data_IF_293740174967
#
_entry.id   IF_293740174967
#
_cell.length_a   1.000
_cell.length_b   1.000
_cell.length_c   1.000
_cell.angle_alpha   90.00
_cell.angle_beta   90.00
_cell.angle_gamma   90.00
#
_symmetry.space_group_name_H-M   'P 1'
#
loop_
_entity.id
_entity.type
_entity.pdbx_description
1 polymer ?
#
# COMPACT_ATOMS: atom_id res chain seq x y z
N UNK A 1 -13.16 3.13 -19.66
CA UNK A 1 -13.14 2.46 -17.81
C UNK A 1 -14.05 1.49 -17.61
N UNK A 2 -13.61 0.31 -17.69
CA UNK A 2 -14.52 -1.25 -17.64
C UNK A 2 -14.89 -1.51 -15.72
N UNK A 3 -15.45 -1.84 -14.96
CA UNK A 3 -15.69 -2.35 -13.69
C UNK A 3 -15.63 -3.16 -13.79
N UNK A 4 -15.39 -4.23 -12.77
CA UNK A 4 -14.99 -5.65 -12.28
C UNK A 4 -16.03 -5.54 -10.38
N UNK A 5 -16.81 -5.99 -10.75
CA UNK A 5 -17.49 -6.48 -9.72
C UNK A 5 -16.99 -7.29 -9.02
N UNK A 6 -16.13 -7.45 -7.58
CA UNK A 6 -15.64 -8.34 -6.39
C UNK A 6 -16.38 -8.36 -5.03
N UNK A 7 -16.98 -9.55 -5.21
CA UNK A 7 -17.98 -9.71 -3.78
C UNK A 7 -16.73 -10.26 -2.58
N UNK A 8 -15.76 -10.69 -2.85
CA UNK A 8 -15.05 -11.50 -2.18
C UNK A 8 -14.72 -10.44 -1.30
N UNK A 9 -14.18 -11.13 0.40
CA UNK A 9 -13.90 -10.36 1.29
C UNK A 9 -12.44 -11.17 1.60
N UNK A 10 -12.35 -12.02 1.10
CA UNK A 10 -10.67 -12.61 1.09
C UNK A 10 -9.37 -12.02 0.66
N UNK A 11 -8.44 -11.29 1.46
CA UNK A 11 -7.69 -10.21 1.11
C UNK A 11 -6.91 -10.90 0.18
N UNK A 12 -6.21 -12.40 0.27
CA UNK A 12 -5.88 -13.18 -0.51
C UNK A 12 -6.11 -13.14 -2.07
N UNK A 13 -7.32 -13.50 -2.09
CA UNK A 13 -8.37 -13.37 -3.31
C UNK A 13 -7.94 -11.39 -3.99
N UNK A 14 -8.64 -10.68 -3.13
CA UNK A 14 -8.42 -9.33 -3.45
C UNK A 14 -7.17 -8.88 -4.30
N UNK A 15 -6.13 -9.16 -3.62
CA UNK A 15 -4.67 -8.33 -4.22
C UNK A 15 -4.09 -9.77 -5.31
N UNK A 16 -4.42 -11.08 -5.11
CA UNK A 16 -4.46 -11.56 -6.52
C UNK A 16 -5.15 -11.50 -7.83
N UNK A 17 -6.15 -10.82 -7.65
CA UNK A 17 -7.03 -10.24 -8.18
C UNK A 17 -6.45 -9.02 -9.04
N UNK A 18 -5.72 -7.87 -8.40
CA UNK A 18 -5.22 -6.86 -9.15
C UNK A 18 -4.19 -7.48 -9.55
N UNK A 19 -3.30 -8.53 -9.18
CA UNK A 19 -1.90 -8.51 -9.53
C UNK A 19 -2.18 -9.64 -11.01
N UNK A 20 -3.19 -10.43 -11.37
CA UNK A 20 -3.80 -11.51 -12.36
C UNK A 20 -3.72 -10.05 -13.56
N UNK A 21 -4.71 -8.67 -13.01
CA UNK A 21 -4.86 -8.13 -13.93
C UNK A 21 -4.00 -6.98 -14.48
N UNK A 22 -2.78 -6.80 -13.77
CA UNK A 22 -1.50 -5.98 -14.30
C UNK A 22 -0.75 -7.08 -14.84
N UNK A 23 -0.64 -8.21 -14.55
CA UNK A 23 0.53 -9.29 -15.16
C UNK A 23 0.18 -10.54 -16.16
N UNK A 24 -0.98 -10.76 -16.21
CA UNK A 24 -1.63 -11.69 -16.82
C UNK A 24 -2.62 -11.53 -18.07
N UNK A 25 -3.73 -11.05 -17.34
CA UNK A 25 -4.63 -10.61 -17.79
C UNK A 25 -4.89 -9.18 -19.05
N UNK A 26 -5.55 -9.29 -19.99
CA UNK A 26 -5.41 -8.01 -20.84
C UNK A 26 -6.79 -8.14 -21.35
N UNK A 27 -7.12 -6.63 -21.11
CA UNK A 27 -8.62 -6.76 -20.92
C UNK A 27 -8.71 -5.25 -22.43
N UNK A 28 -9.74 -5.06 -23.38
CA UNK A 28 -9.97 -4.12 -24.65
C UNK A 28 -9.76 -2.87 -23.84
N UNK A 29 -10.31 -2.83 -22.97
CA UNK A 29 -10.25 -1.39 -22.31
C UNK A 29 -8.93 -1.01 -21.55
N UNK A 30 -8.54 0.46 -21.84
CA UNK A 30 -7.04 0.62 -20.70
C UNK A 30 -7.08 1.51 -19.75
N UNK A 31 -8.31 1.00 -19.24
CA UNK A 31 -8.56 1.81 -17.88
C UNK A 31 -9.70 0.39 -16.89
N UNK A 32 -9.44 0.27 -15.64
CA UNK A 32 -10.07 -1.07 -14.86
C UNK A 32 -10.39 -0.25 -13.50
N UNK A 33 -11.78 -0.25 -13.27
CA UNK A 33 -12.06 -0.04 -11.52
C UNK A 33 -12.58 -1.33 -10.48
N UNK A 34 -11.86 -1.17 -9.47
CA UNK A 34 -12.55 -2.51 -8.61
C UNK A 34 -13.08 -1.83 -7.44
N UNK A 35 -13.80 -1.96 -6.99
CA UNK A 35 -14.38 -1.25 -5.52
C UNK A 35 -15.00 -2.07 -4.36
N UNK A 36 -14.07 -2.66 -3.54
CA UNK A 36 -13.79 -3.87 -2.70
C UNK A 36 -13.34 -3.74 -1.55
N UNK A 37 -13.80 -5.00 -0.37
CA UNK A 37 -13.53 -4.93 1.46
C UNK A 37 -12.98 -5.93 1.73
N UNK A 38 -12.67 -5.92 2.41
CA UNK A 38 -12.27 -7.33 3.38
C UNK A 38 -12.79 -7.69 4.60
N UNK A 39 -12.55 -8.58 5.11
CA UNK A 39 -12.70 -8.76 6.55
C UNK A 39 -11.53 -8.49 7.22
N UNK A 40 -11.18 -8.54 8.75
CA UNK A 40 -10.35 -7.75 9.46
C UNK A 40 -9.15 -7.95 8.93
N UNK A 41 -8.22 -7.54 8.66
CA UNK A 41 -7.22 -7.66 7.74
C UNK A 41 -5.94 -6.57 8.13
N UNK A 42 -4.43 -6.67 8.21
CA UNK A 42 -3.37 -6.21 8.22
C UNK A 42 -3.18 -6.00 6.55
N UNK A 43 -2.80 -4.76 5.68
CA UNK A 43 -2.16 -4.72 4.98
C UNK A 43 -1.32 -3.97 5.11
N UNK A 44 -0.06 -4.96 4.71
CA UNK A 44 1.59 -4.34 4.86
C UNK A 44 2.09 -3.87 3.48
N UNK A 45 3.12 -2.87 3.79
CA UNK A 45 3.61 -2.61 2.60
C UNK A 45 4.39 -3.08 1.92
N UNK A 46 4.62 -3.14 1.00
CA UNK A 46 5.84 -3.93 -0.02
C UNK A 46 7.81 -4.11 0.65
N UNK A 47 7.82 -2.80 1.08
CA UNK A 47 9.06 -2.78 1.67
C UNK A 47 8.95 -2.96 3.09
N UNK A 48 7.74 -2.84 4.00
CA UNK A 48 7.89 -2.96 5.42
C UNK A 48 8.32 -4.05 5.68
N UNK A 49 9.29 -4.09 7.32
CA UNK A 49 9.02 -5.01 7.43
C UNK A 49 7.84 -5.64 8.96
N UNK A 50 7.62 -6.67 8.40
CA UNK A 50 6.03 -6.98 8.49
C UNK A 50 6.10 -7.52 10.12
N UNK A 51 6.83 -8.01 10.94
CA UNK A 51 7.14 -8.77 12.20
C UNK A 51 7.46 -7.05 13.31
N UNK A 52 7.85 -5.99 12.87
CA UNK A 52 7.78 -4.74 13.63
C UNK A 52 6.75 -3.94 13.40
N UNK A 53 5.99 -4.14 12.39
CA UNK A 53 4.89 -2.95 12.42
C UNK A 53 3.50 -3.68 13.06
N UNK A 54 3.26 -4.91 12.90
CA UNK A 54 1.99 -5.72 13.57
C UNK A 54 2.38 -6.29 14.76
N UNK A 55 1.31 -5.91 15.77
CA UNK A 55 0.81 -7.19 17.05
C UNK A 55 0.40 -8.27 16.26
N UNK A 56 1.60 -9.32 16.23
CA UNK A 56 1.07 -10.48 15.64
C UNK A 56 -0.01 -11.28 16.34
N UNK A 57 0.62 -11.36 17.78
CA UNK A 57 -0.35 -12.17 18.67
C UNK A 57 -1.79 -11.57 18.98
N UNK A 58 -1.84 -10.25 19.60
CA UNK A 58 -3.82 -9.40 18.67
C UNK A 58 -4.02 -10.30 17.56
N UNK A 59 -3.28 -9.97 16.55
CA UNK A 59 -4.42 -10.13 15.08
C UNK A 59 -4.17 -11.78 14.90
N UNK A 60 -3.45 -12.43 15.24
CA UNK A 60 -3.80 -14.24 15.62
C UNK A 60 -4.93 -14.32 16.37
N UNK A 61 -5.13 -13.92 17.81
CA UNK A 61 -6.09 -14.04 18.62
C UNK A 61 -7.51 -13.45 18.18
N UNK A 62 -7.30 -12.73 17.27
CA UNK A 62 -8.81 -11.61 17.00
C UNK A 62 -9.27 -11.92 15.28
N UNK A 63 -8.30 -13.20 14.31
CA UNK A 63 -8.78 -13.70 13.47
C UNK A 63 -8.13 -12.51 12.35
N UNK A 64 -7.66 -11.25 12.45
CA UNK A 64 -7.12 -10.11 11.87
C UNK A 64 -5.68 -10.74 10.48
N UNK A 65 -6.17 -11.11 9.24
CA UNK A 65 -5.73 -11.46 8.35
C UNK A 65 -4.31 -10.82 8.00
N UNK A 66 -2.98 -10.86 7.49
CA UNK A 66 -1.79 -10.50 7.39
C UNK A 66 -1.76 -10.87 5.93
N UNK A 67 -1.37 -9.33 4.80
CA UNK A 67 -1.61 -9.38 3.72
C UNK A 67 -0.05 -8.83 3.29
N UNK A 68 0.70 -8.89 2.42
CA UNK A 68 1.68 -7.74 1.85
C UNK A 68 0.79 -7.51 0.62
N UNK A 69 0.78 -6.38 0.14
CA UNK A 69 0.41 -5.02 -1.26
C UNK A 69 1.77 -5.39 -2.22
N UNK A 70 2.24 -5.25 -3.21
CA UNK A 70 2.56 -5.01 -4.35
C UNK A 70 3.10 -3.44 -4.47
N UNK A 71 2.51 -2.55 -3.74
CA UNK A 71 2.66 -1.32 -3.50
C UNK A 71 3.36 -0.99 -2.43
N UNK A 72 4.25 0.21 -2.52
CA UNK A 72 4.83 0.66 -1.25
C UNK A 72 3.66 1.81 -0.41
N UNK A 73 4.37 2.09 0.66
CA UNK A 73 3.61 2.89 1.90
C UNK A 73 3.23 1.68 2.78
N UNK A 74 2.90 2.78 4.10
CA UNK A 74 2.82 1.88 5.47
C UNK A 74 1.52 1.13 5.44
N UNK A 75 1.95 0.31 6.78
CA UNK A 75 0.66 -0.91 6.98
C UNK A 75 -0.72 0.18 7.54
N UNK A 76 -1.53 -0.74 6.92
CA UNK A 76 -2.91 -0.14 7.54
C UNK A 76 -3.92 -1.35 7.75
N UNK A 77 -4.69 -1.15 8.85
CA UNK A 77 -5.59 -1.99 8.93
C UNK A 77 -7.07 -1.89 7.95
N UNK A 78 -7.80 -2.60 7.95
CA UNK A 78 -9.18 -3.07 7.33
C UNK A 78 -10.09 -3.78 7.77
N UNK A 79 -11.98 -3.65 7.71
CA UNK A 79 -12.63 -4.14 8.13
C UNK A 79 -13.95 -4.10 6.91
N UNK A 80 -14.47 -4.59 7.50
CA UNK A 80 -15.81 -4.86 6.87
C UNK A 80 -16.71 -3.23 6.93
N UNK A 81 -16.49 -2.27 7.87
CA UNK A 81 -16.87 -0.84 7.95
C UNK A 81 -16.38 -0.10 6.95
N UNK A 82 -15.03 -0.86 6.46
CA UNK A 82 -14.01 0.28 5.51
C UNK A 82 -14.13 -0.61 4.27
N UNK A 83 -13.55 0.46 3.16
CA UNK A 83 -13.70 0.26 1.48
C UNK A 83 -12.55 0.43 1.03
N UNK A 84 -12.27 -0.38 -0.03
CA UNK A 84 -10.96 -0.35 -0.95
C UNK A 84 -11.20 0.12 -2.46
N UNK A 85 -10.63 0.77 -3.21
CA UNK A 85 -10.85 1.01 -4.25
C UNK A 85 -9.64 0.71 -5.17
N UNK A 86 -9.45 0.40 -6.14
CA UNK A 86 -8.42 0.19 -7.61
C UNK A 86 -8.74 0.51 -8.89
N UNK A 87 -8.13 1.27 -9.56
CA UNK A 87 -7.90 1.89 -10.90
C UNK A 87 -6.31 1.28 -11.08
N UNK A 88 -6.43 0.23 -12.53
CA UNK A 88 -5.36 -0.12 -13.18
C UNK A 88 -5.42 0.46 -14.52
N UNK A 89 -4.69 1.47 -14.53
CA UNK A 89 -4.90 1.55 -15.97
C UNK A 89 -3.58 1.31 -17.00
N UNK A 90 -3.59 1.33 -18.44
CA UNK A 90 -2.46 0.39 -19.06
C UNK A 90 -1.89 1.87 -19.50
N UNK A 91 -0.97 1.72 -20.30
CA UNK A 91 0.63 2.91 -20.22
C UNK A 91 0.92 2.99 -18.76
N UNK A 92 2.71 3.43 -19.22
CA UNK A 92 3.19 3.94 -18.10
C UNK A 92 3.21 5.21 -18.32
N UNK A 93 2.69 5.67 -17.01
CA UNK A 93 2.99 7.08 -15.84
C UNK A 93 4.56 7.24 -15.97
N UNK A 94 4.86 8.48 -16.26
CA UNK A 94 6.31 8.83 -16.15
C UNK A 94 7.09 8.78 -14.86
N UNK A 95 5.51 9.38 -13.99
CA UNK A 95 5.77 9.80 -12.64
C UNK A 95 4.32 9.39 -11.93
N UNK A 96 4.64 8.98 -10.44
CA UNK A 96 3.52 8.90 -9.80
C UNK A 96 2.64 9.96 -9.31
N UNK A 97 1.30 10.24 -9.90
CA UNK A 97 0.34 11.01 -9.66
C UNK A 97 -0.91 11.02 -9.04
N UNK A 98 -1.21 10.52 -7.39
CA UNK A 98 -2.23 10.61 -6.63
C UNK A 98 -3.13 11.31 -6.94
N UNK A 99 -3.07 12.35 -7.64
CA UNK A 99 -4.22 13.54 -8.07
C UNK A 99 -5.05 12.87 -9.17
N UNK A 100 -5.38 12.20 -10.14
CA UNK A 100 -5.78 11.75 -11.19
C UNK A 100 -6.55 10.92 -10.89
N UNK A 101 -6.08 10.10 -9.84
CA UNK A 101 -7.14 8.95 -9.80
C UNK A 101 -8.25 8.93 -8.45
N UNK A 102 -7.62 9.99 -7.86
CA UNK A 102 -8.42 10.63 -6.72
C UNK A 102 -9.47 11.95 -7.04
N UNK A 103 -9.77 12.54 -8.06
CA UNK A 103 -10.72 13.39 -8.39
C UNK A 103 -11.70 12.61 -8.67
N UNK A 104 -12.41 11.22 -9.05
CA UNK A 104 -13.40 10.55 -8.96
C UNK A 104 -13.96 10.34 -7.44
N UNK A 105 -13.16 9.82 -6.70
CA UNK A 105 -13.49 9.51 -5.64
C UNK A 105 -14.20 10.64 -4.67
N UNK A 106 -13.39 12.04 -5.11
CA UNK A 106 -13.83 13.42 -4.46
C UNK A 106 -15.01 13.40 -4.66
N UNK A 107 -15.38 13.60 -5.85
CA UNK A 107 -16.33 13.81 -6.57
C UNK A 107 -17.64 13.22 -6.29
N UNK A 108 -17.45 11.49 -6.27
CA UNK A 108 -18.40 10.76 -5.38
C UNK A 108 -18.61 11.23 -3.91
N UNK A 109 -17.79 11.73 -2.67
CA UNK A 109 -18.02 11.74 -1.73
C UNK A 109 -18.59 12.98 -1.17
N UNK A 110 -18.24 13.99 -2.43
CA UNK A 110 -19.35 15.32 -2.75
C UNK A 110 -20.43 15.22 -3.30
N UNK A 111 -20.85 14.11 -3.58
CA UNK A 111 -22.69 13.75 -3.66
C UNK A 111 -23.16 13.63 -2.61
N UNK A 112 -22.45 13.02 -1.59
CA UNK A 112 -22.75 12.96 -0.09
C UNK A 112 -22.67 13.94 0.66
N UNK A 113 -22.55 14.86 0.36
CA UNK A 113 -22.45 16.25 0.77
C UNK A 113 -21.42 16.19 2.06
N UNK A 114 -20.41 15.28 1.96
CA UNK A 114 -18.76 15.11 2.06
C UNK A 114 -17.67 15.74 1.53
N UNK A 115 -17.19 16.44 2.40
CA UNK A 115 -16.35 17.84 1.86
C UNK A 115 -14.65 17.28 2.30
N UNK A 116 -14.81 16.30 1.27
CA UNK A 116 -13.28 15.39 1.03
C UNK A 116 -12.43 16.29 0.27
N UNK A 117 -11.51 15.86 1.47
CA UNK A 117 -9.92 16.95 0.11
C UNK A 117 -8.85 15.95 0.08
N UNK A 118 -7.99 16.77 -0.82
CA UNK A 118 -6.62 15.77 -0.73
C UNK A 118 -5.52 17.12 -0.04
N UNK A 119 -4.92 16.41 1.25
CA UNK A 119 -3.92 17.78 1.87
C UNK A 119 -2.76 16.98 1.99
N UNK A 120 -2.10 15.95 1.01
CA UNK A 120 -0.92 15.98 0.89
C UNK A 120 -0.58 14.13 0.18
N UNK A 121 0.77 14.08 0.26
CA UNK A 121 1.43 13.28 -0.52
C UNK A 121 0.49 12.26 -1.14
N UNK A 122 -0.57 11.39 -0.22
CA UNK A 122 -1.34 10.32 -0.78
C UNK A 122 -2.23 9.92 0.00
N UNK A 123 -3.02 10.72 0.97
CA UNK A 123 -4.18 11.13 2.38
C UNK A 123 -4.53 11.93 1.58
N UNK A 124 -6.60 11.68 1.84
CA UNK A 124 -7.28 12.01 1.81
C UNK A 124 -7.93 12.58 3.25
N UNK A 125 -8.51 13.81 3.31
CA UNK A 125 -8.97 14.33 4.83
C UNK A 125 -10.76 15.30 4.53
N UNK A 126 -10.79 14.67 5.68
CA UNK A 126 -12.22 15.50 6.02
C UNK A 126 -12.23 16.61 7.12
N UNK A 127 -11.79 17.97 7.06
CA UNK A 127 -11.83 18.71 8.12
C UNK A 127 -10.45 18.55 8.59
N UNK A 128 -9.30 18.48 7.66
CA UNK A 128 -7.85 18.03 8.25
C UNK A 128 -7.90 16.68 8.67
N UNK A 129 -8.97 15.81 9.08
CA UNK A 129 -8.28 14.48 9.61
C UNK A 129 -8.53 13.04 8.48
N UNK A 130 -7.39 12.44 8.73
CA UNK A 130 -7.29 11.42 7.25
C UNK A 130 -8.74 10.44 7.69
N UNK A 131 -9.32 10.27 6.20
CA UNK A 131 -10.05 8.92 6.32
C UNK A 131 -9.61 8.10 5.03
N UNK A 132 -8.39 8.54 4.38
CA UNK A 132 -8.05 7.23 3.36
C UNK A 132 -6.76 7.28 2.75
N UNK A 133 -5.95 6.55 3.02
CA UNK A 133 -4.50 6.21 2.30
C UNK A 133 -4.39 5.22 1.15
N UNK A 134 -3.22 6.17 0.39
CA UNK A 134 -3.30 5.91 -1.13
C UNK A 134 -2.39 5.58 -1.16
N UNK A 135 -1.72 4.40 -2.39
CA UNK A 135 -0.37 3.93 -3.26
C UNK A 135 -0.32 3.56 -4.01
N UNK A 136 0.59 3.69 -4.92
CA UNK A 136 0.91 3.27 -6.33
C UNK A 136 1.75 2.44 -6.61
N UNK A 137 1.92 1.73 -7.64
CA UNK A 137 2.83 1.03 -8.79
C UNK A 137 2.87 0.76 -9.91
N UNK A 138 3.55 0.76 -10.65
CA UNK A 138 4.10 0.35 -11.82
C UNK A 138 4.41 -0.95 -12.19
N UNK A 139 3.87 -1.97 -13.15
CA UNK A 139 4.10 -3.01 -13.23
C UNK A 139 3.93 -3.69 -14.66
N UNK A 140 4.57 -4.26 -15.44
CA UNK A 140 4.06 -4.90 -17.31
C UNK A 140 3.18 -3.68 -17.87
N UNK A 141 4.17 -2.29 -17.52
CA UNK A 141 2.93 -1.49 -18.48
C UNK A 141 1.86 -1.05 -18.08
N UNK A 142 1.46 -1.33 -16.78
CA UNK A 142 0.19 -0.86 -15.98
C UNK A 142 0.79 -0.05 -14.92
N UNK A 143 -0.05 0.80 -14.83
CA UNK A 143 -0.56 1.74 -13.05
C UNK A 143 -1.48 1.20 -12.38
N UNK A 144 -1.04 0.68 -11.29
CA UNK A 144 -2.06 0.28 -10.11
C UNK A 144 -2.15 1.68 -9.10
N UNK A 145 -3.25 2.04 -8.96
CA UNK A 145 -3.56 3.19 -8.27
C UNK A 145 -4.67 2.21 -6.96
N UNK A 146 -4.27 2.08 -5.75
CA UNK A 146 -5.30 1.97 -4.94
C UNK A 146 -5.24 2.32 -3.65
N UNK A 147 -6.43 2.68 -2.97
CA UNK A 147 -6.63 3.41 -1.80
C UNK A 147 -7.93 2.54 -1.08
N UNK A 148 -7.57 3.08 0.64
CA UNK A 148 -8.36 2.49 1.53
C UNK A 148 -9.62 3.85 1.48
N UNK A 149 -10.44 3.75 2.14
CA UNK A 149 -11.74 4.36 2.72
C UNK A 149 -11.96 4.06 4.09
N UNK A 150 -12.01 4.59 4.93
CA UNK A 150 -12.30 4.66 6.44
C UNK A 150 -14.26 5.22 6.51
N UNK A 151 -14.99 4.03 6.14
CA UNK A 151 -15.96 4.36 5.85
C UNK A 151 -16.90 4.72 7.39
N UNK A 152 -16.28 3.10 8.21
CA UNK A 152 -17.07 2.94 9.03
C UNK A 152 -16.12 1.82 10.05
N UNK A 153 -14.84 2.51 9.80
CA UNK A 153 -14.04 1.40 10.39
C UNK A 153 -13.90 1.08 12.01
N UNK A 154 -13.19 0.52 12.54
CA UNK A 154 -12.95 0.22 13.87
C UNK A 154 -11.44 0.89 14.15
N UNK A 155 -11.16 1.64 14.78
CA UNK A 155 -10.50 2.66 15.03
C UNK A 155 -9.86 1.99 16.44
N UNK A 156 -10.44 1.12 17.57
CA UNK A 156 -9.91 0.31 18.73
C UNK A 156 -8.86 -0.87 18.06
N UNK A 157 -9.83 -1.95 17.10
CA UNK A 157 -9.08 -2.53 16.55
C UNK A 157 -7.41 -2.56 15.75
N UNK A 158 -8.01 -1.51 14.93
CA UNK A 158 -7.01 -0.51 14.16
C UNK A 158 -5.44 -0.14 14.93
N UNK A 159 -5.52 0.32 16.37
CA UNK A 159 -4.94 0.56 17.02
C UNK A 159 -4.23 -0.53 18.00
N UNK A 160 -5.12 -1.59 18.27
CA UNK A 160 -4.83 -3.06 18.68
C UNK A 160 -3.84 -3.70 18.10
N UNK A 161 -3.80 -3.89 16.74
CA UNK A 161 -3.30 -4.62 15.74
C UNK A 161 -1.92 -4.45 15.00
N UNK A 162 -1.79 -2.92 15.17
CA UNK A 162 -0.27 -2.09 14.99
C UNK A 162 0.48 -2.09 16.55
N UNK A 163 1.89 -2.46 15.77
CA UNK A 163 3.15 -2.17 16.64
C UNK A 163 3.02 -0.73 17.47
N UNK A 164 2.57 -0.71 18.67
CA UNK A 164 2.94 0.64 19.35
C UNK A 164 3.84 0.85 20.68
N UNK A 165 4.59 1.75 20.49
CA UNK A 165 5.78 1.65 21.42
C UNK A 165 5.70 1.59 22.43
N UNK A 166 6.38 0.62 23.19
CA UNK A 166 6.47 -0.19 24.80
C UNK A 166 5.82 0.79 25.54
N UNK A 167 5.88 2.18 25.46
CA UNK A 167 5.88 3.04 26.08
C UNK A 167 4.58 3.97 26.34
N UNK A 168 3.86 3.67 25.15
CA UNK A 168 2.44 4.29 24.62
C UNK A 168 1.64 3.64 25.48
N UNK A 169 0.62 4.16 26.68
CA UNK A 169 -0.79 3.69 26.88
C UNK A 169 -1.81 3.06 25.46
N UNK A 170 -2.31 2.48 25.41
CA UNK A 170 -3.17 1.99 24.51
C UNK A 170 -4.04 2.68 24.30
N UNK A 171 -4.92 3.16 25.49
CA UNK A 171 -5.79 4.28 25.50
C UNK A 171 -6.01 5.65 24.99
N UNK A 172 -4.16 6.08 25.05
CA UNK A 172 -3.40 7.55 24.73
C UNK A 172 -4.00 7.31 23.04
N UNK A 173 -3.22 5.87 23.02
CA UNK A 173 -3.10 5.72 21.42
C UNK A 173 -4.31 5.51 20.85
N UNK A 174 -5.51 5.10 20.94
CA UNK A 174 -6.91 5.37 20.18
C UNK A 174 -7.37 6.61 20.55
N UNK A 175 -6.65 7.38 21.53
CA UNK A 175 -7.34 9.13 21.54
C UNK A 175 -6.56 9.63 20.38
N UNK A 176 -5.10 9.79 20.36
CA UNK A 176 -3.98 10.53 19.54
C UNK A 176 -4.94 9.79 18.44
N UNK A 177 -5.28 8.35 17.73
CA UNK A 177 -5.27 7.85 16.43
C UNK A 177 -6.93 8.85 15.65
N UNK A 178 -7.87 9.17 16.82
CA UNK A 178 -9.31 9.91 16.14
C UNK A 178 -8.79 11.22 16.64
N UNK A 179 -7.94 11.37 17.02
CA UNK A 179 -7.72 13.37 16.37
C UNK A 179 -7.10 13.55 14.91
N UNK A 180 -6.34 12.26 14.70
CA UNK A 180 -5.64 12.27 13.56
C UNK A 180 -6.43 11.77 11.91
N UNK A 181 -7.59 10.93 12.39
CA UNK A 181 -8.31 10.15 11.43
C UNK A 181 -9.43 9.95 11.67
N UNK A 182 -10.94 10.14 10.96
CA UNK A 182 -11.94 9.92 10.63
C UNK A 182 -12.20 8.92 10.06
N UNK A 183 -13.60 8.52 10.01
CA UNK A 183 -14.64 7.31 9.71
C UNK A 183 -15.66 8.43 8.66
N UNK A 184 -15.87 8.27 7.71
CA UNK A 184 -17.29 8.80 6.17
C UNK A 184 -18.22 8.92 6.72
N UNK A 185 -18.40 7.63 7.68
CA UNK A 185 -20.07 7.55 8.60
C UNK A 185 -19.99 9.19 9.31
N UNK A 186 -19.47 9.44 9.87
CA UNK A 186 -19.53 10.51 10.88
C UNK A 186 -19.85 11.90 10.08
N UNK A 187 -19.23 12.21 9.06
CA UNK A 187 -19.55 13.01 8.38
C UNK A 187 -20.67 13.60 6.89
N UNK A 188 -21.66 12.19 7.20
CA UNK A 188 -22.91 12.29 6.84
C UNK A 188 -24.28 12.81 6.90
N UNK A 189 -24.85 13.85 6.49
CA UNK A 189 -26.01 14.76 6.77
C UNK A 189 -27.14 13.59 6.81
N UNK A 190 -27.18 12.50 6.11
CA UNK A 190 -27.81 11.52 6.77
C UNK A 190 -27.34 9.68 6.75
N UNK A 191 -27.47 8.89 7.92
CA UNK A 191 -26.64 7.58 8.33
C UNK A 191 -27.56 6.57 6.62
N UNK A 192 -26.22 6.47 6.05
CA UNK A 192 -26.24 5.43 4.92
C UNK A 192 -25.54 3.91 5.39
N UNK A 193 -25.60 2.90 5.35
CA UNK A 193 -24.98 1.49 5.68
C UNK A 193 -24.25 1.21 4.88
N UNK A 194 -23.32 0.82 4.86
CA UNK A 194 -21.77 0.46 4.15
C UNK A 194 -22.26 -0.06 2.80
N UNK A 195 -23.49 -0.86 2.44
CA UNK A 195 -23.33 -1.29 1.21
C UNK A 195 -24.47 -0.68 0.25
N UNK A 196 -25.08 0.65 1.16
CA UNK A 196 -25.56 1.79 -0.33
C UNK A 196 -24.67 3.01 -0.72
N UNK A 197 -23.48 2.87 0.38
CA UNK A 197 -22.20 4.29 0.31
C UNK A 197 -21.66 3.26 -0.87
N UNK A 198 -21.37 1.71 -1.10
CA UNK A 198 -20.46 1.09 -2.02
C UNK A 198 -21.56 1.84 -3.55
N UNK A 199 -22.49 1.66 -3.09
CA UNK A 199 -23.44 1.23 -4.98
C UNK A 199 -23.39 2.90 -5.29
N UNK A 200 -23.46 3.89 -4.23
CA UNK A 200 -23.11 5.24 -4.80
C UNK A 200 -21.87 5.82 -5.05
N UNK A 201 -20.72 5.54 -4.35
CA UNK A 201 -19.78 5.20 -5.01
C UNK A 201 -19.17 4.72 -6.45
N UNK A 202 -19.62 3.29 -6.65
CA UNK A 202 -19.17 2.65 -7.82
C UNK A 202 -20.01 3.60 -8.69
N UNK A 203 -21.32 4.12 -8.85
CA UNK A 203 -22.69 4.99 -9.19
C UNK A 203 -21.46 6.09 -9.93
N UNK A 204 -21.53 6.50 -8.93
CA UNK A 204 -20.34 8.01 -9.39
C UNK A 204 -19.10 7.91 -10.23
N UNK A 205 -18.25 6.90 -9.57
CA UNK A 205 -17.11 6.91 -10.52
C UNK A 205 -17.10 6.26 -11.84
N UNK A 206 -17.76 5.10 -11.95
CA UNK A 206 -18.51 5.15 -13.25
C UNK A 206 -19.52 5.88 -13.99
N UNK A 207 -19.35 6.98 -13.55
CA UNK A 207 -20.31 8.14 -14.16
C UNK A 207 -21.12 7.67 -15.17
N UNK A 208 -22.37 7.03 -14.87
CA UNK A 208 -23.21 6.41 -15.30
C UNK A 208 -23.18 5.26 -16.83
N UNK A 209 -21.87 4.82 -17.01
CA UNK A 209 -21.40 3.80 -17.60
C UNK A 209 -21.87 2.37 -17.23
N UNK A 210 -22.24 1.67 -17.45
CA UNK A 210 -22.58 0.05 -17.29
C UNK A 210 -21.44 -0.74 -17.91
N UNK A 211 -20.32 -0.60 -18.50
CA UNK A 211 -19.07 -1.19 -19.12
C UNK A 211 -18.76 -1.97 -17.75
N UNK A 212 -19.07 -3.77 -17.95
CA UNK A 212 -18.48 -4.35 -16.87
C UNK A 212 -17.89 -5.76 -17.53
N UNK A 213 -16.80 -6.45 -16.65
CA UNK A 213 -16.46 -7.37 -17.03
C UNK A 213 -16.37 -8.35 -15.96
N UNK A 214 -17.13 -9.41 -16.51
CA UNK A 214 -17.44 -10.90 -15.20
C UNK A 214 -16.22 -11.95 -15.29
N UNK A 215 -15.70 -11.94 -14.19
CA UNK A 215 -14.26 -12.75 -14.23
C UNK A 215 -14.91 -13.97 -14.72
N UNK A 216 -14.58 -15.22 -15.56
CA UNK A 216 -14.77 -16.20 -16.07
C UNK A 216 -14.33 -17.39 -14.65
N UNK A 217 -14.91 -18.41 -15.56
CA UNK A 217 -13.92 -19.56 -14.30
C UNK A 217 -12.89 -19.91 -14.82
N UNK A 218 -12.29 -19.62 -15.81
CA UNK A 218 -10.79 -19.65 -15.74
C UNK A 218 -9.85 -18.58 -15.53
N UNK A 219 -10.49 -16.97 -14.66
CA UNK A 219 -10.19 -15.94 -14.43
C UNK A 219 -9.98 -16.69 -12.96
N UNK A 220 -11.13 -17.07 -12.15
CA UNK A 220 -11.15 -17.35 -10.81
C UNK A 220 -10.16 -18.18 -10.41
N UNK A 221 -9.94 -19.66 -11.40
CA UNK A 221 -8.93 -20.94 -10.96
C UNK A 221 -7.54 -20.14 -10.58
N UNK A 222 -7.56 -19.17 -11.81
CA UNK A 222 -5.86 -18.47 -11.76
C UNK A 222 -6.08 -17.26 -10.91
N UNK A 223 -7.05 -16.65 -10.10
CA UNK A 223 -6.78 -15.82 -9.20
C UNK A 223 -6.71 -16.42 -7.97
N UNK A 224 -7.16 -17.58 -7.83
CA UNK A 224 -7.28 -18.29 -6.93
C UNK A 224 -5.39 -19.43 -6.62
N UNK A 225 -5.37 -19.18 -7.66
CA UNK A 225 -4.07 -20.30 -7.78
C UNK A 225 -2.81 -19.24 -7.20
N UNK A 226 -2.62 -18.01 -7.21
CA UNK A 226 -1.89 -16.50 -7.05
C UNK A 226 -2.17 -16.37 -5.87
N UNK A 227 -3.41 -16.00 -5.26
CA UNK A 227 -4.17 -16.17 -3.87
C UNK A 227 -2.90 -17.09 -3.30
N UNK A 228 -3.33 -18.62 -3.13
CA UNK A 228 -2.18 -19.41 -2.73
C UNK A 228 -0.71 -19.12 -2.72
N UNK A 229 -0.11 -19.22 -3.91
CA UNK A 229 1.00 -19.33 -4.18
C UNK A 229 1.93 -18.44 -3.61
N UNK A 230 1.35 -16.95 -3.97
CA UNK A 230 1.98 -15.59 -3.50
C UNK A 230 0.99 -15.20 -2.19
N UNK A 231 -0.04 -14.52 -2.29
CA UNK A 231 -0.63 -13.88 -1.41
C UNK A 231 -0.90 -14.52 -0.08
N UNK A 232 -1.53 -15.52 0.16
CA UNK A 232 -1.11 -16.29 1.23
C UNK A 232 -0.01 -17.27 1.89
N UNK A 233 1.12 -16.88 0.96
CA UNK A 233 2.39 -17.21 1.29
C UNK A 233 3.07 -16.77 2.70
N UNK A 234 3.79 -17.39 3.69
CA UNK A 234 4.67 -16.98 4.59
C UNK A 234 5.68 -15.87 4.05
N UNK A 235 6.87 -16.42 2.61
CA UNK A 235 7.48 -16.16 2.18
C UNK A 235 7.31 -14.64 1.85
N UNK A 236 6.01 -14.71 0.95
CA UNK A 236 5.52 -13.40 0.98
C UNK A 236 5.18 -11.82 1.93
N UNK A 237 4.49 -13.01 2.83
CA UNK A 237 3.73 -11.63 3.88
C UNK A 237 4.81 -11.33 4.82
N UNK A 238 5.99 -12.69 5.20
CA UNK A 238 6.71 -12.02 6.41
C UNK A 238 8.58 -12.00 5.62
N UNK A 239 8.62 -13.09 4.75
CA UNK A 239 10.13 -13.06 4.20
C UNK A 239 11.03 -13.40 5.01
N UNK A 240 11.76 -13.37 4.03
CA UNK A 240 13.18 -14.01 5.06
C UNK A 240 13.66 -12.87 6.27
N UNK A 241 14.14 -13.32 7.35
CA UNK A 241 15.12 -11.91 8.30
C UNK A 241 16.93 -12.22 7.92
N UNK A 242 17.02 -12.09 6.98
CA UNK A 242 18.53 -11.78 6.32
C UNK A 242 19.25 -11.40 7.72
N UNK A 243 20.90 -11.99 7.80
CA UNK A 243 21.68 -11.44 8.61
C UNK A 243 21.98 -10.23 8.24
N UNK A 244 22.11 -9.62 9.35
CA UNK A 244 22.94 -8.03 9.31
C UNK A 244 23.33 -7.97 10.69
N UNK A 245 24.67 -6.72 10.44
CA UNK A 245 25.62 -6.16 11.63
C UNK A 245 25.40 -4.57 11.98
N UNK A 246 24.89 -4.14 10.94
CA UNK A 246 24.73 -2.61 10.59
C UNK A 246 23.24 -2.48 10.04
N UNK A 247 22.71 -1.49 10.93
CA UNK A 247 21.61 -0.92 10.80
C UNK A 247 22.07 0.84 10.51
N UNK A 248 20.94 1.17 9.15
CA UNK A 248 20.83 2.88 9.25
C UNK A 248 19.61 3.01 8.85
N UNK A 249 19.03 4.16 8.97
CA UNK A 249 17.66 4.78 9.31
C UNK A 249 17.46 5.47 8.49
N UNK A 250 16.78 6.41 7.71
CA UNK A 250 16.79 7.68 7.22
C UNK A 250 15.54 7.90 6.57
N UNK A 251 15.20 9.29 7.22
CA UNK A 251 14.06 9.50 6.61
C UNK A 251 13.75 10.71 5.80
N UNK A 252 13.15 11.12 4.90
CA UNK A 252 13.09 11.45 3.83
C UNK A 252 11.59 12.19 3.71
N UNK A 253 11.53 13.13 2.82
CA UNK A 253 10.10 13.61 2.27
C UNK A 253 9.29 12.35 1.88
N UNK A 254 9.82 11.40 0.79
CA UNK A 254 9.74 10.35 0.48
C UNK A 254 9.40 9.07 1.23
N UNK A 255 9.44 9.48 2.71
CA UNK A 255 9.37 8.24 3.41
C UNK A 255 10.54 7.70 4.25
N UNK A 256 10.42 7.03 5.82
CA UNK A 256 11.28 6.33 5.71
C UNK A 256 12.39 5.09 5.07
N UNK A 257 13.48 4.88 4.98
CA UNK A 257 14.17 3.69 4.67
C UNK A 257 14.97 3.26 5.69
N UNK A 258 15.15 2.15 5.48
CA UNK A 258 16.21 1.30 6.77
C UNK A 258 17.01 0.33 6.12
N UNK A 259 17.92 0.40 6.21
CA UNK A 259 19.30 -0.14 5.21
C UNK A 259 19.95 -1.58 6.63
N UNK A 260 19.68 -2.68 6.34
CA UNK A 260 19.90 -4.18 7.09
C UNK A 260 21.15 -4.63 5.96
N UNK A 261 22.17 -4.14 7.25
CA UNK A 261 23.52 -4.43 6.17
C UNK A 261 24.39 -5.55 6.85
N UNK A 262 24.66 -6.93 5.91
CA UNK A 262 26.34 -7.24 6.55
C UNK A 262 26.97 -7.11 5.73
N UNK A 263 28.46 -6.64 6.63
CA UNK A 263 29.74 -5.79 6.47
C UNK A 263 30.38 -6.87 7.05
N UNK A 264 31.33 -7.44 6.23
CA UNK A 264 32.53 -8.63 6.65
C UNK A 264 33.83 -7.91 6.45
N UNK A 265 34.66 -8.08 6.79
CA UNK A 265 35.76 -7.59 6.22
C UNK A 265 36.39 -6.28 5.24
N UNK A 266 34.88 -5.23 5.98
CA UNK A 266 34.97 -3.60 5.48
C UNK A 266 34.39 -3.83 3.98
N UNK A 267 33.82 -5.10 3.48
CA UNK A 267 32.57 -5.00 2.51
C UNK A 267 31.17 -5.42 3.09
N UNK A 268 30.24 -4.86 2.24
CA UNK A 268 28.70 -5.33 2.50
C UNK A 268 28.88 -6.74 1.38
N UNK A 269 28.37 -7.71 2.69
CA UNK A 269 28.06 -9.17 2.00
C UNK A 269 26.58 -9.36 1.23
N UNK A 270 25.49 -9.18 2.28
CA UNK A 270 24.42 -8.46 2.19
C UNK A 270 23.75 -7.04 2.67
N UNK A 271 22.53 -7.34 2.00
CA UNK A 271 21.83 -5.80 2.15
C UNK A 271 20.42 -6.33 1.64
N UNK A 272 19.50 -5.44 2.80
CA UNK A 272 18.02 -5.53 2.69
C UNK A 272 17.73 -4.40 3.15
N UNK A 273 16.61 -3.64 2.24
CA UNK A 273 16.49 -2.58 2.38
C UNK A 273 14.69 -2.37 2.96
N UNK A 274 14.19 -1.84 4.07
CA UNK A 274 13.13 -1.95 4.50
C UNK A 274 12.60 -0.33 4.18
N UNK A 275 11.40 0.03 4.43
CA UNK A 275 10.57 1.39 4.82
C UNK A 275 9.32 1.14 4.57
N UNK A 276 8.59 2.80 4.15
CA UNK A 276 7.23 2.76 4.01
C UNK A 276 7.72 4.11 2.76
N UNK A 277 8.42 3.97 2.24
CA UNK A 277 8.59 4.40 1.05
C UNK A 277 7.79 4.01 -0.06
N UNK A 278 7.70 5.01 -1.22
CA UNK A 278 6.85 4.65 -2.91
C UNK A 278 8.46 4.69 -3.70
N UNK A 279 8.12 3.52 -4.83
CA UNK A 279 9.27 3.67 -6.06
C UNK A 279 8.70 2.99 -7.04
N UNK A 280 8.95 3.55 -8.27
CA UNK A 280 8.41 3.12 -9.69
C UNK A 280 9.40 1.81 -10.00
N UNK A 281 10.69 1.49 -9.18
CA UNK A 281 11.74 0.32 -9.31
C UNK A 281 11.72 -0.56 -8.22
N UNK A 282 11.97 -1.57 -8.80
CA UNK A 282 11.95 -2.68 -7.99
C UNK A 282 13.53 -2.11 -6.81
N UNK A 283 13.34 -2.27 -5.13
CA UNK A 283 14.28 -2.10 -4.29
C UNK A 283 15.58 -2.60 -4.71
N UNK A 284 15.36 -4.15 -5.22
CA UNK A 284 16.80 -5.14 -5.43
C UNK A 284 17.44 -4.08 -6.47
N UNK A 285 17.35 -3.71 -7.03
CA UNK A 285 18.70 -3.38 -8.22
C UNK A 285 19.26 -2.20 -7.00
N UNK A 286 19.25 -1.50 -6.26
CA UNK A 286 19.12 -0.83 -5.06
C UNK A 286 20.50 -1.48 -4.12
N UNK A 287 19.73 -2.38 -3.48
CA UNK A 287 20.10 -3.60 -2.56
C UNK A 287 21.84 -4.27 -3.41
N UNK A 288 21.07 -5.05 -4.40
CA UNK A 288 22.25 -6.01 -5.46
C UNK A 288 23.21 -4.91 -5.74
N UNK A 289 23.45 -3.68 -6.23
CA UNK A 289 24.29 -2.84 -6.25
C UNK A 289 25.35 -2.12 -5.18
N UNK A 290 24.88 -2.44 -3.82
CA UNK A 290 25.54 -2.24 -2.70
C UNK A 290 26.16 -3.18 -2.04
N UNK A 291 25.75 -4.61 -2.58
CA UNK A 291 26.81 -6.13 -2.74
C UNK A 291 28.01 -6.10 -2.90
N UNK A 292 29.03 -6.65 -2.19
CA UNK A 292 30.26 -6.58 -2.69
C UNK A 292 31.26 -4.94 -2.73
N UNK A 293 30.44 -4.22 -2.47
CA UNK A 293 30.80 -3.00 -1.86
C UNK A 293 31.63 -2.55 -0.84
N UNK A 294 32.84 -2.06 -0.82
CA UNK A 294 33.37 -1.88 0.28
C UNK A 294 32.57 -0.61 0.96
N UNK A 295 32.61 -1.05 2.48
CA UNK A 295 31.75 0.17 3.44
C UNK A 295 32.35 1.67 3.77
N UNK A 296 32.30 2.27 2.55
CA UNK A 296 32.77 3.72 2.57
C UNK A 296 31.82 4.49 1.62
N UNK A 297 31.64 6.21 2.11
CA UNK A 297 30.89 7.08 1.18
C UNK A 297 31.59 6.96 -0.35
N UNK A 298 32.53 6.89 -0.41
CA UNK A 298 33.08 7.42 -1.65
C UNK A 298 32.77 5.78 -2.64
N UNK A 299 32.54 4.70 -2.32
CA UNK A 299 32.68 3.39 -3.03
C UNK A 299 31.09 2.95 -2.89
N UNK A 300 29.95 3.77 -1.66
CA UNK A 300 28.73 3.64 -1.88
C UNK A 300 27.93 4.83 -3.09
N UNK A 301 28.80 5.68 -3.42
CA UNK A 301 28.03 6.95 -3.70
C UNK A 301 28.50 6.39 -5.81
N UNK A 302 29.51 5.50 -5.79
CA UNK A 302 29.81 5.14 -7.31
C UNK A 302 28.97 4.19 -7.00
N UNK A 303 28.63 3.24 -6.25
CA UNK A 303 27.57 1.55 -6.71
C UNK A 303 26.66 2.23 -7.01
N UNK A 304 26.17 2.79 -6.12
CA UNK A 304 24.49 3.59 -6.27
C UNK A 304 24.14 4.56 -7.73
N UNK A 305 25.74 5.06 -8.20
CA UNK A 305 26.05 5.99 -9.57
C UNK A 305 25.71 5.08 -10.56
N UNK A 306 26.22 3.99 -10.58
CA UNK A 306 26.77 2.82 -11.34
C UNK A 306 25.03 1.72 -11.73
N UNK A 307 24.74 1.49 -10.52
CA UNK A 307 23.00 1.16 -10.96
C UNK A 307 22.32 1.67 -12.23
N UNK A 308 22.27 2.97 -12.08
CA UNK A 308 21.80 3.67 -13.17
C UNK A 308 20.46 3.89 -12.62
N UNK A 309 20.31 3.83 -11.43
CA UNK A 309 18.89 4.56 -10.66
C UNK A 309 19.80 6.49 -10.77
N UNK A 310 18.78 7.05 -12.02
CA UNK A 310 18.84 8.50 -11.91
C UNK A 310 17.09 8.83 -10.69
N UNK A 311 16.44 8.19 -11.15
CA UNK A 311 14.91 8.92 -10.59
C UNK A 311 14.29 7.34 -10.09
N UNK A 312 13.72 7.06 -8.94
CA UNK A 312 12.53 5.80 -8.93
C UNK A 312 12.18 5.70 -7.37
N UNK A 313 12.89 6.57 -6.78
CA UNK A 313 11.95 6.51 -5.28
C UNK A 313 11.55 8.14 -5.42
N UNK A 314 9.80 7.99 -5.11
CA UNK A 314 9.27 9.34 -4.99
C UNK A 314 9.54 9.98 -3.31
N UNK A 315 10.20 11.17 -3.85
CA UNK A 315 10.71 12.24 -3.61
C UNK A 315 12.05 11.51 -1.70
N UNK A 316 12.79 11.10 -2.78
CA UNK A 316 14.15 10.80 -2.17
C UNK A 316 15.07 10.87 -3.03
N UNK A 317 16.69 12.03 -2.57
CA UNK A 317 17.26 12.11 -3.17
C UNK A 317 18.17 10.90 -3.22
N UNK A 318 19.39 10.85 -3.93
CA UNK A 318 20.25 9.40 -4.18
C UNK A 318 21.19 10.08 -3.68
N UNK A 319 21.85 11.04 -3.77
CA UNK A 319 23.19 11.83 -2.79
C UNK A 319 22.77 11.91 -1.26
N UNK A 320 21.97 11.70 -0.89
CA UNK A 320 21.27 11.46 0.42
C UNK A 320 21.26 10.13 1.07
N UNK A 321 21.20 9.57 -0.08
CA UNK A 321 20.98 7.89 0.46
C UNK A 321 22.49 7.51 0.42
N UNK A 322 23.20 7.68 0.35
CA UNK A 322 24.94 6.99 0.50
C UNK A 322 25.26 7.98 2.14
N UNK A 323 25.15 9.28 2.82
CA UNK A 323 25.15 9.36 3.67
C UNK A 323 24.53 9.10 4.77
N UNK A 324 23.14 8.65 4.52
CA UNK A 324 22.83 8.16 5.30
C UNK A 324 23.35 6.40 5.72
N UNK A 325 23.86 6.13 3.97
CA UNK A 325 24.31 4.23 4.27
C UNK A 325 25.19 4.17 5.05
N UNK A 326 26.19 5.16 5.20
CA UNK A 326 27.64 5.36 6.06
C UNK A 326 28.00 6.11 7.29
#
# INVERSE_FOLDING_TARGET
MIYIENNSTDPFFNFALEYYLITEKQLPEDQIFIFWRTEPTLMIGKYQNTIEEINEDYAKKNGIKVVRRITGGGTIYTDMGGWQFSFITKGLAETIDFNKYIGPVIEGLKKLDVPAEFNSRNDLVIHGKKFSGNAQCMLNGYTLHHGSLLFDTDFEQMVKCLTVDDYKIISKGIKSVKERVTNISEHLTKPIDTDTFRKLMVESIMQGSKAEYQLTAADLDRINAIAREKFASWEWNYGKSPKFNITRTGRFDGGKMEFKLDVNNGKITDCTIYGDFFGTMDIKVLSDALIGTTYNKESIKKAIAASGIKQGFYQINIDELADIIC
#
